data_IF_947758355462
#
_entry.id   IF_947758355462
#
_cell.length_a   1.000
_cell.length_b   1.000
_cell.length_c   1.000
_cell.angle_alpha   90.00
_cell.angle_beta   90.00
_cell.angle_gamma   90.00
#
_symmetry.space_group_name_H-M   'P 1'
#
loop_
_entity.id
_entity.type
_entity.pdbx_description
1 polymer ?
#
# COMPACT_ATOMS: atom_id res chain seq x y z
N UNK A 1 -56.74 -30.96 31.27
CA UNK A 1 -56.34 -31.03 30.24
C UNK A 1 -55.74 -29.90 29.23
N UNK A 2 -54.83 -29.28 29.98
CA UNK A 2 -53.96 -27.69 29.51
C UNK A 2 -53.44 -27.99 28.04
N UNK A 3 -53.40 -28.19 26.76
CA UNK A 3 -52.82 -28.04 25.82
C UNK A 3 -51.74 -26.84 25.54
N UNK A 4 -50.62 -27.09 25.98
CA UNK A 4 -49.32 -25.98 25.61
C UNK A 4 -48.95 -26.07 23.99
N UNK A 5 -49.20 -24.75 23.28
CA UNK A 5 -49.32 -24.55 21.95
C UNK A 5 -47.28 -23.71 22.26
N UNK A 6 -46.49 -24.78 21.93
CA UNK A 6 -44.98 -23.97 21.75
C UNK A 6 -45.21 -23.50 20.21
N UNK A 7 -45.05 -22.46 19.93
CA UNK A 7 -45.12 -21.64 19.02
C UNK A 7 -43.61 -21.79 18.64
N UNK A 8 -42.81 -22.08 17.89
CA UNK A 8 -41.40 -22.05 17.60
C UNK A 8 -41.38 -20.55 16.51
N UNK A 9 -40.85 -19.60 16.66
CA UNK A 9 -40.04 -18.85 15.99
C UNK A 9 -39.02 -18.75 15.29
N UNK A 10 -39.17 -19.48 14.26
CA UNK A 10 -37.68 -19.17 13.11
C UNK A 10 -37.49 -17.81 12.76
N UNK A 11 -36.31 -17.59 13.65
CA UNK A 11 -35.61 -16.44 13.49
C UNK A 11 -35.11 -16.54 12.00
N UNK A 12 -35.14 -16.04 11.43
CA UNK A 12 -34.71 -16.46 9.72
C UNK A 12 -33.79 -15.14 9.90
N UNK A 13 -32.11 -15.35 10.15
CA UNK A 13 -31.32 -14.39 10.41
C UNK A 13 -30.87 -13.67 8.78
N UNK A 14 -31.60 -12.57 8.56
CA UNK A 14 -31.23 -12.02 7.62
C UNK A 14 -29.63 -11.19 7.80
N UNK A 15 -28.96 -12.06 6.72
CA UNK A 15 -27.64 -11.65 6.90
C UNK A 15 -27.63 -10.00 5.72
N UNK A 16 -27.43 -9.29 6.75
CA UNK A 16 -27.62 -7.72 5.44
C UNK A 16 -27.05 -7.59 4.23
N UNK A 17 -27.83 -7.33 3.20
CA UNK A 17 -27.44 -7.11 1.84
C UNK A 17 -26.07 -6.59 1.88
N UNK A 18 -24.75 -7.18 1.39
CA UNK A 18 -23.75 -6.29 0.68
C UNK A 18 -24.22 -5.07 0.17
N UNK A 19 -23.51 -3.64 0.52
CA UNK A 19 -23.85 -2.28 -0.14
C UNK A 19 -22.68 -2.50 -0.95
N UNK A 20 -21.29 -2.66 -0.66
CA UNK A 20 -20.63 -2.42 -1.51
C UNK A 20 -19.53 -3.23 -1.74
N UNK A 21 -19.17 -3.62 -2.57
CA UNK A 21 -17.71 -4.66 -2.85
C UNK A 21 -16.57 -4.07 -3.56
N UNK A 22 -15.42 -3.89 -3.46
CA UNK A 22 -14.48 -3.71 -4.18
C UNK A 22 -13.21 -4.99 -3.84
N UNK A 23 -12.35 -5.17 -4.59
CA UNK A 23 -10.69 -5.60 -5.02
C UNK A 23 -9.65 -4.50 -4.09
N UNK A 24 -8.95 -4.72 -3.02
CA UNK A 24 -7.84 -4.52 -2.84
C UNK A 24 -6.95 -4.58 -3.17
N UNK A 25 -6.60 -5.99 -3.08
CA UNK A 25 -5.32 -6.48 -3.50
C UNK A 25 -5.66 -8.04 -3.95
N UNK A 26 -5.36 -8.63 -5.12
CA UNK A 26 -5.37 -9.48 -5.37
C UNK A 26 -4.16 -10.70 -5.46
N UNK A 27 -4.44 -11.98 -5.21
CA UNK A 27 -2.96 -12.98 -4.78
C UNK A 27 -4.28 -14.27 -5.36
N UNK A 28 -2.73 -15.63 -5.66
CA UNK A 28 -3.74 -16.39 -6.58
C UNK A 28 -4.09 -17.83 -5.51
N UNK A 29 -4.27 -17.44 -4.48
CA UNK A 29 -5.09 -18.21 -3.81
C UNK A 29 -5.88 -17.77 -2.50
N UNK A 30 -5.85 -15.98 -2.51
CA UNK A 30 -6.33 -15.46 -1.37
C UNK A 30 -6.65 -13.56 -2.27
N UNK A 31 -7.41 -12.77 -1.58
CA UNK A 31 -7.61 -11.41 -2.42
C UNK A 31 -8.53 -11.01 -0.67
N UNK A 32 -7.97 -9.56 -0.91
CA UNK A 32 -7.97 -8.49 0.13
C UNK A 32 -8.77 -7.97 -0.74
N UNK A 33 -10.25 -8.23 0.19
CA UNK A 33 -11.45 -7.03 -0.65
C UNK A 33 -12.46 -6.16 0.55
N UNK A 34 -12.39 -4.81 -0.24
CA UNK A 34 -13.57 -4.07 0.81
C UNK A 34 -14.92 -4.27 0.65
N UNK A 35 -15.48 -4.26 1.68
CA UNK A 35 -16.66 -5.01 1.71
C UNK A 35 -17.31 -3.86 2.81
N UNK A 36 -18.08 -3.39 2.14
CA UNK A 36 -18.90 -2.26 3.19
C UNK A 36 -18.14 -1.03 3.75
N UNK A 37 -16.64 -0.84 3.05
CA UNK A 37 -15.85 0.09 3.71
C UNK A 37 -14.95 -0.47 4.40
N UNK A 38 -15.34 -2.45 4.74
CA UNK A 38 -14.18 -2.90 5.29
C UNK A 38 -13.44 -3.87 4.92
N UNK A 39 -11.71 -3.42 5.01
CA UNK A 39 -10.93 -4.28 4.37
C UNK A 39 -11.02 -5.92 5.15
N UNK A 40 -11.02 -6.90 4.52
CA UNK A 40 -11.00 -8.22 4.78
C UNK A 40 -10.25 -8.97 3.82
N UNK A 41 -9.30 -9.81 4.68
CA UNK A 41 -8.55 -10.98 3.52
C UNK A 41 -9.54 -12.31 3.85
N UNK A 42 -9.90 -12.59 2.49
CA UNK A 42 -10.48 -14.09 2.20
C UNK A 42 -9.97 -15.23 1.49
N UNK A 43 -9.39 -16.30 2.03
CA UNK A 43 -8.70 -17.44 1.29
C UNK A 43 -9.89 -17.96 0.26
N UNK A 44 -9.58 -18.51 -0.90
CA UNK A 44 -10.56 -19.17 -1.75
C UNK A 44 -11.12 -20.71 -0.80
N UNK A 45 -12.01 -20.29 -1.11
CA UNK A 45 -13.14 -21.05 -0.38
C UNK A 45 -13.67 -20.62 1.28
N UNK A 46 -13.30 -19.15 1.69
CA UNK A 46 -13.68 -18.45 2.64
C UNK A 46 -14.78 -17.68 3.07
N UNK A 47 -15.23 -17.54 3.50
CA UNK A 47 -16.88 -16.84 3.30
C UNK A 47 -16.36 -16.14 4.44
N UNK A 48 -16.94 -14.57 4.57
CA UNK A 48 -16.91 -13.31 5.22
C UNK A 48 -18.03 -13.77 6.55
N UNK A 49 -18.16 -12.81 7.35
CA UNK A 49 -18.99 -12.61 7.85
C UNK A 49 -20.10 -12.13 7.94
N UNK A 50 -20.01 -11.48 6.59
CA UNK A 50 -21.34 -10.84 5.42
C UNK A 50 -21.74 -11.26 4.80
N UNK A 51 -21.55 -12.71 4.60
CA UNK A 51 -22.08 -13.29 3.35
C UNK A 51 -21.59 -13.25 2.18
N UNK A 52 -20.00 -12.86 1.80
CA UNK A 52 -18.89 -13.07 0.74
C UNK A 52 -18.23 -13.82 0.64
N UNK A 53 -18.03 -14.94 -0.14
CA UNK A 53 -17.48 -16.20 -0.36
C UNK A 53 -16.49 -16.14 -1.98
N UNK A 54 -14.99 -16.18 -1.23
CA UNK A 54 -14.10 -16.10 -2.58
C UNK A 54 -13.67 -17.20 -3.05
N UNK A 55 -14.50 -17.49 -4.08
CA UNK A 55 -14.31 -18.68 -5.10
C UNK A 55 -12.89 -18.71 -5.58
N UNK A 56 -12.75 -17.71 -6.55
CA UNK A 56 -11.09 -17.81 -6.71
C UNK A 56 -10.67 -16.67 -7.12
N UNK A 57 -9.09 -16.58 -6.81
CA UNK A 57 -8.33 -15.53 -7.03
C UNK A 57 -7.08 -15.80 -8.04
N UNK A 58 -7.07 -14.66 -8.70
CA UNK A 58 -5.85 -14.86 -9.45
C UNK A 58 -4.75 -13.52 -8.73
N UNK A 59 -3.93 -12.88 -9.89
CA UNK A 59 -3.30 -11.91 -9.76
C UNK A 59 -3.88 -10.52 -10.51
N UNK A 60 -5.06 -10.70 -11.07
CA UNK A 60 -6.09 -9.72 -12.28
C UNK A 60 -7.24 -9.81 -11.95
N UNK A 61 -7.91 -11.00 -11.50
CA UNK A 61 -9.63 -10.97 -11.00
C UNK A 61 -9.73 -11.83 -9.66
N UNK A 62 -10.76 -11.55 -9.34
CA UNK A 62 -11.33 -12.65 -8.52
C UNK A 62 -12.72 -13.00 -8.51
N UNK A 63 -12.91 -13.91 -8.09
CA UNK A 63 -14.54 -14.68 -8.43
C UNK A 63 -15.01 -14.70 -7.19
N UNK A 64 -15.79 -14.28 -6.60
CA UNK A 64 -17.01 -14.03 -4.72
C UNK A 64 -18.60 -14.40 -5.75
N UNK A 65 -19.08 -15.12 -4.48
CA UNK A 65 -20.09 -15.37 -4.73
C UNK A 65 -21.07 -15.20 -3.50
N UNK A 66 -21.95 -13.89 -3.80
CA UNK A 66 -22.67 -13.21 -2.90
C UNK A 66 -24.38 -13.43 -2.84
N UNK A 67 -24.89 -13.84 -1.84
CA UNK A 67 -26.69 -14.23 -2.06
C UNK A 67 -26.41 -15.66 -2.86
N UNK A 68 -25.58 -16.57 -3.49
CA UNK A 68 -25.39 -17.76 -4.61
C UNK A 68 -25.67 -17.31 -5.48
N UNK A 69 -24.93 -16.35 -6.01
CA UNK A 69 -24.34 -15.03 -7.39
C UNK A 69 -23.24 -15.24 -7.30
N UNK A 70 -22.76 -15.52 -7.96
CA UNK A 70 -21.06 -15.62 -8.66
C UNK A 70 -20.92 -14.23 -9.38
N UNK A 71 -19.93 -13.34 -8.66
CA UNK A 71 -19.75 -12.16 -9.82
C UNK A 71 -17.75 -12.54 -9.82
N UNK A 72 -17.48 -11.81 -10.95
CA UNK A 72 -15.80 -11.63 -11.46
C UNK A 72 -15.68 -10.12 -11.48
N UNK A 73 -14.70 -9.61 -10.32
CA UNK A 73 -14.09 -8.19 -9.86
C UNK A 73 -12.71 -8.45 -10.33
N UNK A 74 -12.66 -7.66 -11.12
CA UNK A 74 -11.22 -6.86 -11.57
C UNK A 74 -10.65 -5.54 -10.52
N UNK A 75 -9.46 -5.55 -10.64
CA UNK A 75 -8.31 -4.22 -9.55
C UNK A 75 -9.56 -2.76 -9.94
N UNK A 76 -9.97 -3.10 -11.09
CA UNK A 76 -10.57 -1.33 -11.79
C UNK A 76 -12.30 -1.29 -11.53
N UNK A 77 -12.69 -2.03 -10.51
CA UNK A 77 -14.50 -2.47 -10.79
C UNK A 77 -14.82 -1.99 -9.31
N UNK A 78 -15.31 -0.49 -9.05
CA UNK A 78 -16.10 -0.92 -7.93
C UNK A 78 -17.68 -0.61 -8.09
N UNK A 79 -18.22 -1.95 -7.82
CA UNK A 79 -19.48 -1.68 -8.83
C UNK A 79 -20.06 -1.32 -7.38
N UNK A 80 -20.77 -0.18 -7.83
CA UNK A 80 -21.99 0.75 -6.91
C UNK A 80 -23.44 0.47 -7.80
N UNK A 81 -24.47 -0.41 -7.63
CA UNK A 81 -25.49 -0.55 -7.75
C UNK A 81 -26.58 0.48 -7.81
N UNK A 82 -26.41 1.85 -8.60
CA UNK A 82 -27.46 2.80 -8.06
C UNK A 82 -27.53 3.94 -9.20
N UNK A 83 -28.50 4.45 -9.93
CA UNK A 83 -28.80 5.40 -10.92
C UNK A 83 -27.88 6.25 -10.42
N UNK A 84 -26.73 6.93 -11.51
CA UNK A 84 -26.14 7.56 -11.50
C UNK A 84 -26.73 9.21 -11.90
N UNK A 85 -27.15 9.86 -10.67
CA UNK A 85 -26.93 11.39 -11.10
C UNK A 85 -25.87 11.61 -10.65
N UNK A 86 -24.52 12.34 -11.92
CA UNK A 86 -23.76 13.23 -11.10
C UNK A 86 -23.38 14.19 -10.04
N UNK A 87 -23.16 14.08 -8.63
CA UNK A 87 -22.33 14.63 -8.30
C UNK A 87 -21.01 14.93 -8.24
N UNK A 88 -20.60 15.82 -8.40
CA UNK A 88 -19.24 16.23 -8.34
C UNK A 88 -18.58 15.87 -6.82
N UNK A 89 -18.43 14.68 -6.86
CA UNK A 89 -17.59 13.65 -5.89
C UNK A 89 -16.48 14.40 -5.55
N UNK A 90 -16.96 15.59 -4.50
CA UNK A 90 -15.48 15.78 -3.56
C UNK A 90 -15.09 15.02 -2.85
N UNK A 91 -13.37 14.48 -3.14
CA UNK A 91 -13.27 12.68 -2.98
C UNK A 91 -12.98 13.18 -1.26
N UNK A 92 -13.75 13.50 -0.41
CA UNK A 92 -13.19 13.13 0.76
C UNK A 92 -11.77 12.05 0.70
N UNK A 93 -10.85 12.08 0.76
CA UNK A 93 -9.76 11.76 0.58
C UNK A 93 -9.27 10.75 2.26
N UNK A 94 -9.94 9.92 2.31
CA UNK A 94 -9.33 9.38 3.35
C UNK A 94 -8.84 7.51 3.21
N UNK A 95 -8.39 7.33 1.98
CA UNK A 95 -8.11 6.12 1.55
C UNK A 95 -6.53 6.30 2.35
N UNK A 96 -6.04 5.46 3.44
CA UNK A 96 -4.59 4.95 3.79
C UNK A 96 -3.93 4.16 2.45
N UNK A 97 -3.37 5.01 2.16
CA UNK A 97 -2.32 5.10 0.92
C UNK A 97 -1.35 3.45 1.37
N UNK A 98 -1.20 2.72 0.51
CA UNK A 98 -1.16 0.97 0.60
C UNK A 98 -0.41 0.46 -0.30
N UNK A 99 1.18 0.32 -0.53
CA UNK A 99 1.67 -0.17 -1.35
C UNK A 99 2.38 -1.86 -1.04
N UNK A 100 2.24 -2.60 -1.95
CA UNK A 100 2.95 -4.21 -1.60
C UNK A 100 4.09 -3.99 -2.76
N UNK A 101 5.01 -4.45 -1.62
CA UNK A 101 6.03 -4.96 -2.15
C UNK A 101 6.62 -6.16 -2.40
N UNK A 102 7.09 -6.85 -3.45
CA UNK A 102 8.09 -8.10 -3.12
C UNK A 102 9.32 -8.24 -3.55
N UNK A 103 9.58 -8.79 -3.06
CA UNK A 103 11.58 -9.03 -2.57
C UNK A 103 11.63 -9.52 -4.08
N UNK A 104 13.65 -8.80 -4.37
CA UNK A 104 13.61 -9.45 -5.94
C UNK A 104 14.62 -10.56 -5.47
N UNK A 105 14.47 -11.00 -6.33
CA UNK A 105 16.11 -12.34 -6.29
C UNK A 105 16.79 -12.54 -6.08
N UNK A 106 17.38 -10.94 -5.73
CA UNK A 106 18.72 -10.58 -4.69
C UNK A 106 18.51 -10.54 -2.80
N UNK A 107 17.28 -10.76 -2.91
CA UNK A 107 16.76 -10.41 -1.48
C UNK A 107 16.52 -9.37 -0.98
N UNK A 108 16.95 -8.37 -2.00
CA UNK A 108 16.27 -6.93 -0.93
C UNK A 108 14.68 -6.54 -2.03
N UNK A 109 13.71 -5.39 -1.16
CA UNK A 109 13.13 -4.81 -1.83
C UNK A 109 13.12 -3.60 -2.50
N UNK A 110 12.39 -3.35 -3.37
CA UNK A 110 12.85 -2.17 -4.60
C UNK A 110 11.18 -1.77 -4.73
N UNK A 111 10.81 -0.63 -4.48
CA UNK A 111 10.13 0.16 -4.70
C UNK A 111 10.32 1.13 -5.77
N UNK A 112 8.99 1.48 -6.85
CA UNK A 112 8.99 2.37 -7.34
C UNK A 112 8.18 3.50 -7.13
N UNK A 113 8.35 4.88 -7.54
CA UNK A 113 8.16 6.44 -7.35
C UNK A 113 8.77 7.10 -7.78
N UNK A 114 8.43 8.64 -7.42
CA UNK A 114 9.21 9.69 -7.57
C UNK A 114 10.02 10.89 -6.70
N UNK A 115 10.66 11.01 -7.15
CA UNK A 115 11.60 12.42 -5.94
C UNK A 115 10.77 13.76 -6.93
N UNK A 116 10.15 14.46 -6.38
CA UNK A 116 10.28 15.90 -7.16
C UNK A 116 9.47 15.67 -9.00
N UNK A 117 8.62 14.82 -8.40
CA UNK A 117 8.22 14.26 -10.02
C UNK A 117 8.99 13.85 -11.14
N UNK A 118 9.93 13.47 -10.49
CA UNK A 118 11.18 12.59 -11.55
C UNK A 118 10.71 11.27 -10.97
N UNK A 119 10.56 10.19 -11.89
CA UNK A 119 10.34 8.31 -11.66
C UNK A 119 12.60 8.02 -11.26
N UNK A 120 11.92 7.13 -10.44
CA UNK A 120 13.09 6.59 -9.77
C UNK A 120 12.61 5.30 -8.71
N UNK A 121 13.62 4.13 -9.05
CA UNK A 121 13.86 3.54 -8.55
C UNK A 121 14.34 3.42 -7.35
N UNK A 122 13.95 2.92 -5.62
CA UNK A 122 14.63 3.05 -4.43
C UNK A 122 14.79 1.07 -4.04
N UNK A 123 15.79 1.66 -3.31
CA UNK A 123 16.16 0.03 -2.67
C UNK A 123 15.96 0.33 -0.85
N UNK A 124 14.72 -0.74 -0.39
CA UNK A 124 14.18 0.16 0.89
C UNK A 124 15.17 -0.44 2.06
N UNK A 125 15.85 0.56 2.37
CA UNK A 125 16.71 0.35 3.82
C UNK A 125 16.19 0.82 4.79
N UNK A 126 16.02 0.23 5.74
CA UNK A 126 15.20 0.53 7.28
C UNK A 126 16.71 1.11 8.01
N UNK A 127 17.60 0.68 7.67
CA UNK A 127 19.36 0.87 8.14
C UNK A 127 19.77 2.30 8.30
N UNK A 128 19.01 3.01 6.86
CA UNK A 128 19.66 4.42 6.73
C UNK A 128 18.60 5.30 7.25
N UNK A 129 18.43 6.10 7.98
CA UNK A 129 18.57 7.08 9.10
C UNK A 129 17.43 8.12 7.72
N UNK A 130 17.89 8.58 6.40
CA UNK A 130 16.77 9.27 5.77
C UNK A 130 17.45 8.50 4.23
N UNK A 131 16.79 9.00 3.29
CA UNK A 131 16.79 8.85 2.04
C UNK A 131 18.12 9.28 1.40
N UNK A 132 19.00 8.59 1.28
CA UNK A 132 20.47 8.62 0.58
C UNK A 132 20.59 8.27 -0.87
N UNK A 133 21.20 8.68 -1.08
CA UNK A 133 21.72 8.88 -2.72
C UNK A 133 23.21 9.31 -3.07
N UNK A 134 23.44 9.21 -4.22
CA UNK A 134 25.14 9.85 -4.63
C UNK A 134 24.92 11.21 -5.58
N UNK A 135 25.88 11.88 -5.16
CA UNK A 135 25.96 13.44 -5.90
C UNK A 135 25.10 12.96 -7.23
N UNK A 136 26.24 11.92 -8.06
CA UNK A 136 25.50 11.54 -9.52
C UNK A 136 24.09 11.55 -9.87
N UNK A 137 23.64 10.59 -8.66
CA UNK A 137 22.02 10.74 -8.84
C UNK A 137 21.30 12.19 -8.10
N UNK A 138 21.84 12.90 -7.59
CA UNK A 138 21.11 14.01 -7.04
C UNK A 138 21.47 15.16 -8.02
N UNK A 139 22.27 14.90 -9.32
CA UNK A 139 22.55 15.93 -10.23
C UNK A 139 21.41 15.36 -11.52
N UNK A 140 21.07 14.34 -11.69
CA UNK A 140 20.51 13.62 -12.34
C UNK A 140 18.87 14.12 -12.22
N UNK A 141 18.44 13.98 -11.01
CA UNK A 141 17.39 14.77 -10.45
C UNK A 141 17.05 16.62 -10.14
N UNK A 142 18.32 16.92 -10.50
CA UNK A 142 18.57 18.33 -10.85
C UNK A 142 18.02 19.08 -9.17
N UNK A 143 18.38 18.02 -7.80
CA UNK A 143 18.45 18.70 -6.98
C UNK A 143 19.73 19.35 -6.54
N UNK A 144 19.24 20.79 -5.83
CA UNK A 144 20.10 21.88 -5.23
C UNK A 144 20.62 21.53 -4.11
N UNK A 145 21.78 20.32 -4.34
CA UNK A 145 22.50 19.48 -2.58
C UNK A 145 23.55 20.37 -2.15
N UNK A 146 23.93 21.46 -3.42
CA UNK A 146 24.92 22.02 -2.67
C UNK A 146 24.64 23.63 -1.83
N UNK A 147 23.75 23.66 -1.77
CA UNK A 147 22.73 24.57 -1.12
C UNK A 147 22.10 23.99 0.44
N UNK A 148 22.72 22.73 0.53
CA UNK A 148 22.16 22.20 1.60
C UNK A 148 23.31 22.11 3.14
N UNK A 149 22.98 21.58 4.12
CA UNK A 149 23.65 21.30 5.13
C UNK A 149 24.85 20.67 5.33
N UNK A 150 26.01 21.21 5.43
CA UNK A 150 27.12 20.04 5.40
C UNK A 150 27.41 19.01 6.91
N UNK A 151 27.36 17.93 6.40
CA UNK A 151 27.67 17.28 7.63
C UNK A 151 28.44 15.67 7.02
N UNK A 152 28.90 14.64 8.16
CA UNK A 152 29.10 13.26 7.92
C UNK A 152 27.82 12.34 7.99
N UNK A 153 27.77 11.30 7.31
CA UNK A 153 26.54 10.17 7.25
C UNK A 153 27.89 9.18 7.76
N UNK A 154 27.51 8.40 8.71
CA UNK A 154 28.20 7.08 9.52
C UNK A 154 27.75 6.20 8.26
N UNK A 155 28.84 5.26 7.24
CA UNK A 155 28.52 4.24 6.98
C UNK A 155 29.01 3.17 7.30
N UNK A 156 28.49 1.74 6.67
CA UNK A 156 29.83 0.64 6.86
C UNK A 156 31.15 1.09 6.57
N UNK A 157 31.51 1.93 5.91
CA UNK A 157 32.87 1.98 5.50
C UNK A 157 33.30 3.20 6.15
N UNK A 158 32.99 3.92 7.09
CA UNK A 158 33.50 4.94 8.32
C UNK A 158 32.37 6.11 7.75
N UNK A 159 33.27 7.68 8.60
CA UNK A 159 32.59 8.41 8.10
C UNK A 159 32.35 9.05 6.99
N UNK A 160 31.78 9.52 6.04
CA UNK A 160 31.93 10.04 4.79
C UNK A 160 31.34 11.46 4.75
N UNK A 161 31.49 12.62 3.97
CA UNK A 161 30.84 13.64 3.94
C UNK A 161 29.44 13.37 3.14
N UNK A 162 28.40 14.80 3.65
CA UNK A 162 27.29 14.54 2.66
C UNK A 162 26.82 16.05 2.70
N UNK A 163 25.65 16.16 2.09
CA UNK A 163 24.64 17.41 2.11
C UNK A 163 23.51 16.50 2.71
N UNK A 164 22.98 17.12 4.06
CA UNK A 164 21.52 17.34 3.99
C UNK A 164 20.64 17.91 3.23
N UNK A 165 19.60 17.60 2.63
CA UNK A 165 18.66 18.52 2.13
C UNK A 165 17.26 17.75 1.90
N UNK A 166 16.18 18.70 2.05
CA UNK A 166 14.66 18.60 1.66
C UNK A 166 14.16 18.33 0.27
N UNK A 167 13.82 16.88 0.53
CA UNK A 167 13.19 16.98 -1.02
C UNK A 167 11.62 17.24 -0.60
N UNK A 168 11.25 18.30 -1.57
CA UNK A 168 9.85 18.43 -1.17
C UNK A 168 8.67 17.59 -1.57
N UNK A 169 9.04 16.53 -2.09
CA UNK A 169 7.92 15.50 -2.88
C UNK A 169 8.68 14.20 -2.86
N UNK A 170 7.89 13.20 -2.48
CA UNK A 170 8.45 12.29 -2.57
C UNK A 170 7.28 10.95 -2.76
N UNK A 171 7.23 10.55 -3.96
CA UNK A 171 5.93 9.49 -3.86
C UNK A 171 6.62 7.84 -4.28
N UNK A 172 5.63 6.88 -3.25
CA UNK A 172 6.18 5.69 -3.53
C UNK A 172 4.67 4.80 -3.80
N UNK A 173 4.55 4.26 -5.14
CA UNK A 173 3.07 4.11 -5.66
C UNK A 173 2.47 5.08 -5.51
N UNK A 174 1.22 4.86 -4.38
CA UNK A 174 0.07 5.89 -4.16
C UNK A 174 0.32 6.35 -2.80
N UNK A 175 1.68 6.01 -1.75
CA UNK A 175 1.97 7.12 -1.25
C UNK A 175 2.94 7.94 -1.34
N UNK A 176 2.11 9.54 -1.25
CA UNK A 176 3.26 10.69 -1.67
C UNK A 176 3.06 11.44 0.24
N UNK A 177 4.48 11.77 0.17
CA UNK A 177 4.61 12.59 1.41
C UNK A 177 5.72 13.78 1.25
N UNK A 178 5.59 14.80 2.08
CA UNK A 178 6.01 16.48 2.05
C UNK A 178 7.14 16.46 2.57
N UNK A 179 8.25 17.77 2.50
CA UNK A 179 9.12 17.60 2.86
C UNK A 179 10.23 16.40 3.70
N UNK A 180 10.68 15.69 2.81
CA UNK A 180 11.54 14.37 3.53
C UNK A 180 12.87 14.89 3.07
N UNK A 181 13.54 14.53 4.43
CA UNK A 181 15.15 14.61 4.78
C UNK A 181 15.90 13.45 3.90
N UNK A 182 17.01 14.02 3.10
CA UNK A 182 17.63 13.52 2.31
C UNK A 182 19.24 13.62 2.40
N UNK A 183 19.97 12.64 2.29
CA UNK A 183 21.49 12.47 2.44
C UNK A 183 21.88 12.42 1.74
N UNK A 184 23.05 13.64 0.37
CA UNK A 184 23.50 13.60 -0.54
C UNK A 184 24.78 13.09 -0.17
N UNK A 185 25.45 11.92 -0.20
CA UNK A 185 26.53 11.25 -0.06
C UNK A 185 27.73 11.53 -1.25
N UNK A 186 28.60 12.23 -0.86
CA UNK A 186 29.96 12.68 -1.67
C UNK A 186 30.21 11.14 -2.35
N UNK A 187 31.04 11.02 -3.21
CA UNK A 187 32.46 10.03 -3.09
C UNK A 187 33.18 9.30 -2.27
N UNK A 188 32.88 7.75 -1.96
CA UNK A 188 32.00 6.94 -2.85
C UNK A 188 30.31 7.15 -2.37
N UNK A 189 29.49 7.33 -3.08
CA UNK A 189 27.65 7.23 -2.50
C UNK A 189 27.55 6.02 -2.93
N UNK A 190 26.17 5.69 -2.23
CA UNK A 190 25.53 4.70 -2.96
C UNK A 190 25.11 4.25 -3.74
N UNK A 191 25.47 3.46 -4.40
CA UNK A 191 25.05 2.66 -5.67
C UNK A 191 23.61 2.57 -6.43
N UNK A 192 22.64 2.67 -5.50
CA UNK A 192 21.05 3.27 -5.69
C UNK A 192 20.70 4.10 -4.49
N UNK A 193 19.37 4.69 -5.04
CA UNK A 193 18.50 5.14 -3.98
C UNK A 193 17.90 4.55 -2.91
N UNK A 194 18.71 5.22 -1.51
CA UNK A 194 18.28 4.22 -0.53
C UNK A 194 16.76 4.70 -0.04
N UNK A 195 15.88 4.12 0.19
CA UNK A 195 14.67 4.79 0.90
C UNK A 195 14.52 4.63 1.92
N UNK A 196 14.96 5.58 3.19
CA UNK A 196 15.34 5.45 4.30
C UNK A 196 14.58 6.04 5.43
N UNK A 197 14.62 5.52 6.75
CA UNK A 197 13.90 5.73 7.80
C UNK A 197 12.86 7.47 8.07
N UNK A 198 13.50 8.47 7.21
CA UNK A 198 12.84 9.83 7.13
C UNK A 198 11.61 9.66 6.54
N UNK A 199 11.34 8.70 5.36
CA UNK A 199 10.04 7.86 4.56
C UNK A 199 9.35 7.37 5.37
N UNK A 200 10.33 6.01 4.99
CA UNK A 200 9.78 4.60 6.10
C UNK A 200 8.88 5.13 7.32
N UNK A 201 9.53 5.72 8.25
CA UNK A 201 9.43 5.99 10.18
C UNK A 201 7.63 6.67 9.67
N UNK A 202 7.40 7.44 8.80
CA UNK A 202 6.29 7.91 8.78
C UNK A 202 5.16 6.78 8.31
N UNK A 203 5.33 5.49 8.23
CA UNK A 203 4.83 4.35 7.66
C UNK A 203 4.11 3.19 8.86
N UNK A 204 3.44 2.63 8.69
CA UNK A 204 3.01 1.41 9.25
C UNK A 204 3.95 0.40 8.08
N UNK A 205 4.70 -0.34 8.90
CA UNK A 205 5.81 -1.52 7.86
C UNK A 205 4.61 -2.74 8.32
N UNK A 206 4.37 -3.51 7.46
CA UNK A 206 4.48 -5.15 7.84
C UNK A 206 5.07 -6.07 6.70
N UNK A 207 6.04 -6.56 7.60
CA UNK A 207 6.85 -7.96 6.24
C UNK A 207 6.65 -9.01 6.47
N UNK A 208 5.62 -10.01 6.07
CA UNK A 208 5.49 -11.81 5.91
C UNK A 208 6.52 -12.33 4.37
N UNK A 209 7.08 -13.07 4.96
CA UNK A 209 8.07 -13.80 3.95
C UNK A 209 8.88 -12.67 3.25
N UNK A 210 7.90 -13.30 1.40
CA UNK A 210 9.06 -12.32 0.42
C UNK A 210 7.66 -10.81 0.21
N UNK A 211 7.11 -10.53 1.18
CA UNK A 211 6.15 -9.30 0.80
C UNK A 211 6.11 -8.64 2.03
N UNK A 212 6.60 -7.11 1.81
CA UNK A 212 6.35 -6.00 2.67
C UNK A 212 4.82 -5.02 1.91
N UNK A 213 4.36 -4.38 3.07
CA UNK A 213 3.68 -4.00 2.99
C UNK A 213 3.38 -2.47 4.08
N UNK A 214 3.68 -1.39 2.91
CA UNK A 214 3.48 0.17 3.62
C UNK A 214 2.50 0.67 3.12
N UNK A 215 1.85 1.13 4.61
CA UNK A 215 0.72 1.89 4.66
C UNK A 215 1.14 3.02 5.29
N UNK A 216 0.47 4.44 4.67
CA UNK A 216 0.44 5.77 5.30
C UNK A 216 -0.16 5.64 6.82
N UNK A 217 0.17 6.27 7.65
CA UNK A 217 -0.45 6.78 8.97
C UNK A 217 -1.35 7.87 8.85
#
# INVERSE_FOLDING_TARGET
MAAICVVTMMFSSQAGAVKSLGVYVLFNDKAILVIDGNRRMLRVGETSPVGVTLISSTTQSAIVEIDGKQEEIDLHIVASDGPVSDPEVEVAEDYESTVTLEKSGNGFFHAEGEINNKSVTFLVDTGANSIAMSVSMAQSLDIDYESGRKSLASTANGLVPMYEVTLEKVTVGSIELDNISAAIITDPGPGEILLGMSFLGQLDINHSGNTMVLTKR
#
